data_IF_682696940169
#
_entry.id   IF_682696940169
#
_cell.length_a   1.000
_cell.length_b   1.000
_cell.length_c   1.000
_cell.angle_alpha   90.00
_cell.angle_beta   90.00
_cell.angle_gamma   90.00
#
_symmetry.space_group_name_H-M   'P 1'
#
loop_
_entity.id
_entity.type
_entity.pdbx_description
1 polymer ?
#
# COMPACT_ATOMS: atom_id res chain seq x y z
N UNK A 1 -21.01 9.24 -26.80
CA UNK A 1 -20.02 9.36 -26.31
C UNK A 1 -19.73 9.19 -24.77
N UNK A 2 -18.54 8.23 -24.28
CA UNK A 2 -18.40 8.45 -22.45
C UNK A 2 -17.95 9.78 -22.12
N UNK A 3 -18.73 9.74 -21.12
CA UNK A 3 -18.65 11.19 -20.27
C UNK A 3 -16.45 11.30 -19.93
N UNK A 4 -16.29 12.43 -19.94
CA UNK A 4 -15.18 12.46 -18.98
C UNK A 4 -14.83 11.89 -17.82
N UNK A 5 -13.73 11.54 -17.42
CA UNK A 5 -13.52 11.20 -15.69
C UNK A 5 -13.20 12.29 -14.85
N UNK A 6 -13.16 13.49 -15.60
CA UNK A 6 -12.93 14.57 -14.82
C UNK A 6 -13.51 14.97 -12.93
N UNK A 7 -12.94 14.73 -12.00
CA UNK A 7 -13.40 14.95 -10.75
C UNK A 7 -13.92 13.49 -10.15
N UNK A 8 -13.76 12.48 -10.87
CA UNK A 8 -14.46 11.58 -10.36
C UNK A 8 -13.44 10.81 -9.25
N UNK A 9 -12.00 11.05 -8.91
CA UNK A 9 -11.33 11.05 -8.00
C UNK A 9 -11.85 11.63 -6.74
N UNK A 10 -11.74 12.82 -7.00
CA UNK A 10 -12.63 13.71 -5.65
C UNK A 10 -13.73 13.38 -5.27
N UNK A 11 -14.56 13.29 -6.40
CA UNK A 11 -16.00 12.43 -5.65
C UNK A 11 -16.08 11.42 -5.08
N UNK A 12 -15.10 10.26 -5.45
CA UNK A 12 -15.03 8.67 -5.08
C UNK A 12 -14.52 9.26 -3.61
N UNK A 13 -13.54 10.09 -3.33
CA UNK A 13 -12.58 10.05 -1.90
C UNK A 13 -14.09 10.59 -1.07
N UNK A 14 -14.65 12.28 -1.56
CA UNK A 14 -15.07 12.61 -0.41
C UNK A 14 -16.61 11.31 -0.18
N UNK A 15 -16.64 10.51 -0.63
CA UNK A 15 -18.20 9.96 -0.69
C UNK A 15 -17.22 8.87 0.29
N UNK A 16 -16.25 8.09 -0.30
CA UNK A 16 -15.57 7.62 1.08
C UNK A 16 -15.24 8.03 2.16
N UNK A 17 -14.93 9.25 2.26
CA UNK A 17 -14.87 10.12 3.82
C UNK A 17 -16.37 10.32 4.39
N UNK A 18 -17.21 10.35 3.76
CA UNK A 18 -18.81 10.77 4.03
C UNK A 18 -19.25 9.31 4.60
N UNK A 19 -18.58 8.28 4.23
CA UNK A 19 -19.14 6.59 4.56
C UNK A 19 -18.43 6.70 6.20
N UNK A 20 -16.90 7.56 5.73
CA UNK A 20 -16.01 7.17 7.18
C UNK A 20 -15.14 6.53 6.92
N UNK A 21 -15.05 6.15 5.71
CA UNK A 21 -13.87 4.86 5.27
C UNK A 21 -12.44 5.61 5.19
N UNK A 22 -12.84 6.60 4.74
CA UNK A 22 -11.47 7.87 4.34
C UNK A 22 -11.28 8.60 5.38
N UNK A 23 -10.01 9.22 5.66
CA UNK A 23 -9.32 10.50 6.35
C UNK A 23 -9.10 11.39 5.07
N UNK A 24 -9.92 12.47 4.62
CA UNK A 24 -10.22 13.23 4.06
C UNK A 24 -8.81 14.67 4.13
N UNK A 25 -8.38 15.03 5.12
CA UNK A 25 -7.43 16.04 5.45
C UNK A 25 -5.99 15.28 5.54
N UNK A 26 -5.84 14.11 5.90
CA UNK A 26 -4.86 13.28 5.63
C UNK A 26 -4.69 12.52 4.09
N UNK A 27 -5.84 12.65 3.53
CA UNK A 27 -5.34 11.96 1.85
C UNK A 27 -5.17 13.30 1.31
N UNK A 28 -5.46 14.51 1.76
CA UNK A 28 -5.07 15.36 0.96
C UNK A 28 -3.00 15.99 1.81
N UNK A 29 -3.09 16.02 2.76
CA UNK A 29 -1.36 16.17 3.38
C UNK A 29 -0.38 16.05 2.45
N UNK A 30 -0.45 15.26 1.61
CA UNK A 30 0.55 15.42 0.92
C UNK A 30 0.98 16.14 -0.04
N UNK A 31 -0.08 17.05 -0.55
CA UNK A 31 0.14 19.22 -1.00
C UNK A 31 0.31 19.64 -0.54
N UNK A 32 0.11 19.64 1.10
CA UNK A 32 0.57 20.74 2.13
C UNK A 32 1.83 20.25 2.82
N UNK A 33 2.42 19.16 2.73
CA UNK A 33 3.72 18.69 3.52
C UNK A 33 5.15 19.17 2.61
N UNK A 34 4.97 19.53 1.37
CA UNK A 34 5.96 19.65 0.52
C UNK A 34 7.08 18.64 0.23
N UNK A 35 6.57 17.18 0.32
CA UNK A 35 7.17 15.89 0.11
C UNK A 35 7.55 15.94 -1.05
N UNK A 36 6.68 16.25 -2.22
CA UNK A 36 7.01 15.86 -3.26
C UNK A 36 7.47 16.92 -3.89
N UNK A 37 8.40 16.86 -5.36
CA UNK A 37 8.60 17.99 -6.22
C UNK A 37 7.27 18.51 -7.17
N UNK A 38 7.47 19.90 -7.34
CA UNK A 38 6.26 20.39 -7.97
C UNK A 38 5.41 19.73 -9.47
N UNK A 39 6.89 19.08 -9.72
CA UNK A 39 6.39 18.16 -11.03
C UNK A 39 5.84 16.84 -11.16
N UNK A 40 5.80 16.03 -9.83
CA UNK A 40 5.44 15.18 -9.43
C UNK A 40 3.79 15.04 -9.01
N UNK A 41 4.02 16.36 -8.23
CA UNK A 41 2.48 16.99 -7.54
C UNK A 41 1.80 16.97 -8.45
N UNK A 42 2.28 17.64 -9.40
CA UNK A 42 1.02 18.23 -10.83
C UNK A 42 0.82 16.78 -11.93
N UNK A 43 2.00 16.03 -11.67
CA UNK A 43 1.42 14.43 -12.45
C UNK A 43 0.94 13.63 -11.87
N UNK A 44 0.62 13.97 -10.40
CA UNK A 44 -0.03 13.08 -9.94
C UNK A 44 -1.63 13.54 -9.83
N UNK A 45 -1.41 14.92 -9.86
CA UNK A 45 -3.41 15.56 -10.12
C UNK A 45 -3.56 15.15 -11.03
N UNK A 46 -3.05 15.16 -12.28
CA UNK A 46 -3.22 14.56 -13.96
C UNK A 46 -3.76 13.52 -13.61
N UNK A 47 -3.20 12.39 -12.95
CA UNK A 47 -3.65 11.44 -12.90
C UNK A 47 -4.41 10.72 -12.13
N UNK A 48 -4.75 11.60 -11.23
CA UNK A 48 -5.93 11.72 -10.20
C UNK A 48 -7.30 12.32 -10.88
N UNK A 49 -6.93 13.38 -11.88
CA UNK A 49 -8.09 13.86 -13.34
C UNK A 49 -8.07 13.10 -14.12
N UNK A 50 -7.53 11.66 -14.37
CA UNK A 50 -7.71 10.93 -15.50
C UNK A 50 -6.90 11.80 -17.08
N UNK A 51 -5.90 12.76 -16.77
CA UNK A 51 -5.75 13.31 -17.58
C UNK A 51 -4.57 13.44 -18.68
N UNK A 52 -3.86 11.82 -18.03
CA UNK A 52 -2.73 11.42 -18.27
C UNK A 52 -3.27 10.36 -20.10
N UNK A 53 -1.90 10.85 -21.13
CA UNK A 53 -2.12 10.16 -22.34
C UNK A 53 -2.13 8.67 -22.24
N UNK A 54 -3.06 7.82 -21.35
CA UNK A 54 -3.45 6.82 -21.52
C UNK A 54 -3.90 6.45 -22.99
N UNK A 55 -3.65 5.03 -23.49
CA UNK A 55 -4.67 4.56 -24.73
C UNK A 55 -5.67 4.50 -24.45
N UNK A 56 -6.66 4.23 -23.46
CA UNK A 56 -8.36 4.50 -23.38
C UNK A 56 -8.31 6.01 -23.96
N UNK A 57 -8.05 7.15 -22.89
CA UNK A 57 -8.10 8.44 -23.03
C UNK A 57 -8.28 8.94 -24.85
N UNK A 58 -7.10 8.44 -25.56
CA UNK A 58 -6.91 8.84 -26.76
C UNK A 58 -7.84 7.52 -27.31
N UNK A 59 -8.41 6.70 -27.16
CA UNK A 59 -9.46 6.10 -27.99
C UNK A 59 -11.11 6.73 -27.98
N UNK A 60 -10.54 7.20 -26.46
CA UNK A 60 -12.57 7.27 -25.90
C UNK A 60 -12.85 8.13 -25.45
N UNK A 61 -11.82 9.73 -25.67
CA UNK A 61 -12.11 10.81 -25.32
C UNK A 61 -11.52 11.40 -26.40
N UNK A 62 -10.58 11.42 -26.87
CA UNK A 62 -9.85 12.19 -28.15
C UNK A 62 -9.92 11.36 -29.36
N UNK A 63 -10.66 10.15 -29.49
CA UNK A 63 -11.35 9.82 -30.93
C UNK A 63 -10.24 9.48 -31.75
N UNK A 64 -9.33 9.17 -31.02
CA UNK A 64 -8.06 8.75 -31.92
C UNK A 64 -8.48 7.98 -33.01
N UNK A 65 -8.46 7.52 -34.14
CA UNK A 65 -8.37 6.58 -35.62
C UNK A 65 -7.08 5.21 -35.04
N UNK A 66 -7.99 4.32 -35.04
CA UNK A 66 -6.99 2.96 -35.15
C UNK A 66 -6.52 2.90 -33.27
N UNK A 67 -6.83 3.64 -32.43
CA UNK A 67 -6.75 3.54 -30.97
C UNK A 67 -7.56 2.37 -30.80
N UNK A 68 -7.33 1.18 -29.89
CA UNK A 68 -8.24 -0.04 -29.24
C UNK A 68 -8.28 0.64 -27.91
N UNK A 69 -7.65 1.71 -27.47
CA UNK A 69 -7.78 1.53 -26.08
C UNK A 69 -7.17 0.67 -24.56
N UNK A 70 -6.67 -0.56 -25.33
CA UNK A 70 -5.83 -1.39 -24.60
C UNK A 70 -4.60 -1.07 -23.55
N UNK A 71 -4.91 -2.16 -22.81
CA UNK A 71 -3.25 -1.93 -21.75
C UNK A 71 -2.21 -2.26 -23.19
N UNK A 72 -1.14 -1.39 -23.64
CA UNK A 72 0.23 -1.83 -24.50
C UNK A 72 0.72 -2.77 -23.33
N UNK A 73 0.54 -3.19 -21.82
CA UNK A 73 1.43 -4.09 -20.83
C UNK A 73 0.86 -5.36 -21.22
N UNK A 74 -0.29 -5.81 -21.05
CA UNK A 74 -1.51 -6.69 -21.25
C UNK A 74 -2.06 -7.32 -22.06
N UNK A 75 -2.58 -5.83 -22.98
CA UNK A 75 -3.56 -6.67 -24.22
C UNK A 75 -4.57 -6.83 -23.82
N UNK A 76 -5.53 -6.85 -22.37
CA UNK A 76 -6.61 -7.37 -22.02
C UNK A 76 -7.73 -6.29 -21.38
N UNK A 77 -6.94 -5.36 -21.24
CA UNK A 77 -8.25 -4.41 -20.30
C UNK A 77 -7.79 -3.17 -20.90
N UNK A 78 -8.40 -2.05 -20.57
CA UNK A 78 -8.65 -0.94 -21.14
C UNK A 78 -7.33 -0.18 -20.20
N UNK A 79 -6.35 0.64 -20.93
CA UNK A 79 -5.24 1.09 -20.53
C UNK A 79 -6.19 2.86 -19.98
N UNK A 80 -6.30 2.75 -18.46
CA UNK A 80 -7.12 3.42 -17.52
C UNK A 80 -6.35 3.80 -16.27
N UNK A 81 -5.95 4.98 -16.15
CA UNK A 81 -5.15 5.08 -15.04
C UNK A 81 -5.32 3.96 -13.36
N UNK A 82 -6.45 3.82 -13.20
CA UNK A 82 -6.78 2.62 -12.62
C UNK A 82 -6.14 1.28 -12.69
N UNK A 83 -6.40 0.85 -14.02
CA UNK A 83 -5.84 -0.34 -14.24
C UNK A 83 -4.41 0.07 -14.16
N UNK A 84 -3.77 0.74 -14.85
CA UNK A 84 -2.17 1.04 -14.54
C UNK A 84 -1.56 0.88 -12.95
N UNK A 85 -2.43 1.91 -12.61
CA UNK A 85 -2.01 1.57 -10.96
C UNK A 85 -1.95 0.51 -10.08
N UNK A 86 -2.87 -0.14 -10.81
CA UNK A 86 -3.44 -1.12 -9.56
C UNK A 86 -3.91 -2.30 -9.88
N UNK A 87 -4.66 -2.47 -11.47
CA UNK A 87 -5.17 -3.51 -11.96
C UNK A 87 -4.85 -4.41 -13.48
N UNK A 88 -3.47 -4.04 -13.61
CA UNK A 88 -2.43 -4.95 -14.56
C UNK A 88 -1.49 -5.96 -14.31
N UNK A 89 -2.22 -7.24 -14.01
CA UNK A 89 -1.85 -8.70 -13.93
C UNK A 89 -0.17 -8.65 -14.31
N UNK A 90 0.30 -8.11 -14.90
CA UNK A 90 2.03 -8.23 -15.86
C UNK A 90 2.55 -7.14 -15.10
N UNK A 91 1.78 -6.03 -14.17
CA UNK A 91 2.55 -4.92 -13.73
C UNK A 91 2.87 -5.65 -12.07
N UNK A 92 1.89 -6.43 -11.86
CA UNK A 92 1.71 -6.91 -10.63
C UNK A 92 2.95 -7.48 -10.51
N UNK A 93 3.40 -8.31 -11.10
CA UNK A 93 4.76 -9.42 -11.01
C UNK A 93 5.75 -8.49 -10.75
N UNK A 94 5.96 -7.46 -11.22
CA UNK A 94 7.51 -6.46 -10.52
C UNK A 94 7.00 -4.92 -10.29
N UNK A 95 6.53 -4.17 -10.98
CA UNK A 95 5.87 -2.91 -10.54
C UNK A 95 5.49 -2.73 -9.38
N UNK A 96 4.15 -3.41 -9.01
CA UNK A 96 3.52 -3.36 -8.23
C UNK A 96 4.53 -3.74 -6.64
N UNK A 97 4.77 -4.48 -6.74
CA UNK A 97 5.74 -5.22 -5.75
C UNK A 97 7.08 -4.61 -5.24
N UNK A 98 7.59 -3.25 -6.32
CA UNK A 98 8.49 -3.19 -6.12
C UNK A 98 7.98 -1.65 -5.09
N UNK A 99 6.82 -1.19 -5.43
CA UNK A 99 5.83 -0.09 -4.61
C UNK A 99 5.81 -0.60 -3.41
N UNK A 100 4.95 -1.63 -3.42
CA UNK A 100 4.45 -2.60 -1.96
C UNK A 100 5.95 -3.03 -1.15
N UNK A 101 7.00 -2.88 -1.44
CA UNK A 101 8.14 -3.74 -0.39
C UNK A 101 9.19 -2.38 0.01
N UNK A 102 8.79 -0.94 -0.75
CA UNK A 102 9.20 0.22 -0.80
C UNK A 102 8.80 0.91 0.51
N UNK A 103 7.67 0.68 0.66
CA UNK A 103 6.37 1.29 1.49
C UNK A 103 6.55 -0.02 3.07
N UNK A 104 6.67 -1.28 2.79
CA UNK A 104 6.76 -1.84 3.39
C UNK A 104 7.93 -1.83 4.30
N UNK A 105 9.36 -1.82 3.79
CA UNK A 105 10.80 -1.34 3.79
C UNK A 105 10.90 -0.32 5.37
N UNK A 106 10.17 1.41 4.58
CA UNK A 106 9.97 2.07 5.37
C UNK A 106 9.12 1.89 6.84
N UNK A 107 8.27 1.51 7.09
CA UNK A 107 7.65 0.61 8.15
C UNK A 107 8.38 -0.17 9.37
N UNK A 108 9.72 -1.27 8.12
CA UNK A 108 10.15 -2.41 9.06
C UNK A 108 11.43 -1.14 9.57
N UNK A 109 11.72 -0.59 8.75
CA UNK A 109 12.76 0.81 9.23
C UNK A 109 12.50 1.05 10.61
N UNK A 110 11.43 2.14 11.11
CA UNK A 110 10.57 2.91 11.92
C UNK A 110 10.66 1.52 12.92
N UNK A 111 9.96 0.54 12.52
CA UNK A 111 10.09 -0.60 13.91
C UNK A 111 11.56 -1.48 14.94
N UNK A 112 12.27 -1.03 13.17
CA UNK A 112 13.47 -1.53 14.26
C UNK A 112 14.41 0.02 14.62
N UNK A 113 13.84 1.83 14.48
CA UNK A 113 14.00 2.37 15.06
C UNK A 113 13.46 2.11 16.50
N UNK A 114 12.29 1.84 16.61
CA UNK A 114 11.58 1.95 17.71
C UNK A 114 11.74 1.05 18.97
N UNK A 115 12.25 -0.14 18.40
CA UNK A 115 12.56 -1.19 19.09
C UNK A 115 14.25 -1.53 19.66
N UNK A 116 15.31 -0.44 19.30
CA UNK A 116 16.57 -0.43 19.34
C UNK A 116 17.10 -1.10 18.53
N UNK A 117 16.83 -1.90 17.39
CA UNK A 117 16.92 -2.94 16.48
C UNK A 117 18.07 -2.55 15.37
N UNK A 118 19.36 -3.01 15.38
CA UNK A 118 20.15 -2.27 14.46
C UNK A 118 19.93 -2.38 12.93
N UNK A 119 19.47 -1.06 12.58
CA UNK A 119 19.11 -0.60 11.13
C UNK A 119 20.20 0.52 10.14
N UNK A 120 19.80 0.71 8.62
CA UNK A 120 20.57 1.54 8.24
C UNK A 120 20.49 3.00 8.85
N UNK A 121 21.01 3.68 8.88
CA UNK A 121 21.16 5.17 9.24
C UNK A 121 20.01 6.22 8.50
N UNK A 122 19.96 5.74 7.69
CA UNK A 122 18.84 6.53 6.58
C UNK A 122 17.89 5.58 6.00
N UNK A 123 16.38 5.16 6.34
CA UNK A 123 15.43 4.46 5.17
C UNK A 123 15.35 4.61 4.55
N UNK A 124 15.93 5.21 3.40
CA UNK A 124 15.96 4.45 1.98
C UNK A 124 17.10 3.56 1.40
N UNK A 125 18.20 3.42 1.91
CA UNK A 125 19.24 2.96 2.02
C UNK A 125 18.95 0.96 2.84
N UNK A 126 18.01 0.93 4.18
CA UNK A 126 17.19 0.29 4.77
C UNK A 126 17.08 -0.92 3.54
N UNK A 127 17.61 -1.83 3.81
CA UNK A 127 17.24 -3.58 2.99
C UNK A 127 16.32 -4.63 4.40
N UNK A 128 15.14 -4.93 4.44
CA UNK A 128 14.94 -5.83 5.78
C UNK A 128 15.42 -7.22 5.66
N UNK A 129 15.70 -7.17 6.66
CA UNK A 129 16.17 -8.54 6.55
C UNK A 129 15.19 -9.68 7.53
N UNK A 130 15.18 -10.83 7.28
CA UNK A 130 13.92 -12.08 7.53
C UNK A 130 13.54 -12.25 9.04
N UNK A 131 14.71 -11.98 9.44
CA UNK A 131 14.85 -11.54 10.93
C UNK A 131 15.66 -11.04 11.59
N UNK A 132 15.17 -10.03 12.47
CA UNK A 132 15.62 -9.28 13.46
C UNK A 132 14.99 -9.35 14.62
N UNK A 133 16.10 -9.32 15.36
CA UNK A 133 15.82 -9.03 16.89
C UNK A 133 16.59 -7.79 17.87
N UNK A 134 15.84 -7.25 18.47
CA UNK A 134 16.17 -6.63 19.93
C UNK A 134 17.43 -7.29 20.61
N UNK A 135 18.54 -5.96 21.16
CA UNK A 135 19.39 -6.39 21.74
C UNK A 135 19.24 -7.49 23.06
N UNK A 136 17.94 -7.11 23.77
CA UNK A 136 17.61 -8.26 25.04
C UNK A 136 17.13 -9.42 24.18
N UNK A 137 16.55 -9.53 23.30
CA UNK A 137 15.58 -10.48 22.72
C UNK A 137 14.68 -10.48 22.78
N UNK A 138 13.77 -9.40 23.39
CA UNK A 138 12.37 -9.43 23.87
C UNK A 138 11.44 -9.25 22.40
N UNK A 139 11.96 -8.40 21.52
CA UNK A 139 11.45 -8.57 20.03
C UNK A 139 11.65 -9.05 19.35
N UNK A 140 11.28 -9.61 18.21
CA UNK A 140 11.65 -10.20 17.22
C UNK A 140 10.95 -9.58 15.52
N UNK A 141 11.64 -9.43 14.77
CA UNK A 141 10.72 -8.76 13.71
C UNK A 141 10.74 -9.80 12.67
N UNK A 142 9.72 -10.48 11.72
CA UNK A 142 9.82 -11.09 10.54
C UNK A 142 9.56 -10.68 9.28
N UNK A 143 10.15 -10.59 8.17
CA UNK A 143 10.30 -10.30 7.09
C UNK A 143 9.78 -11.18 6.31
N UNK A 144 8.91 -11.11 5.31
CA UNK A 144 8.02 -11.53 4.12
C UNK A 144 8.57 -13.02 4.15
N UNK A 145 8.32 -13.68 5.80
CA UNK A 145 8.23 -14.81 5.74
C UNK A 145 7.39 -15.76 6.14
N UNK A 146 7.42 -16.91 5.40
CA UNK A 146 6.48 -18.03 6.25
C UNK A 146 6.41 -18.83 7.52
N UNK A 147 5.56 -18.60 7.85
CA UNK A 147 5.40 -18.97 9.54
C UNK A 147 5.14 -20.48 9.40
N UNK A 148 6.07 -21.69 10.55
CA UNK A 148 5.46 -22.66 10.87
C UNK A 148 4.55 -22.88 11.63
N UNK A 149 2.97 -23.01 10.68
CA UNK A 149 2.05 -23.57 11.73
C UNK A 149 1.41 -24.83 11.32
N UNK A 150 0.32 -25.01 11.68
CA UNK A 150 -0.59 -26.58 11.24
C UNK A 150 -0.88 -26.76 10.40
N UNK A 151 -1.02 -27.51 9.79
CA UNK A 151 -1.31 -28.75 8.23
C UNK A 151 -2.75 -27.67 8.10
N UNK A 152 -2.89 -27.25 6.68
CA UNK A 152 -4.07 -26.67 6.08
C UNK A 152 -4.13 -24.91 5.77
N UNK A 153 -3.03 -24.72 6.66
CA UNK A 153 -2.99 -23.02 6.56
C UNK A 153 -2.48 -22.45 5.62
N UNK A 154 -3.02 -21.70 4.51
CA UNK A 154 -2.56 -21.07 3.18
C UNK A 154 -1.82 -20.11 3.28
N UNK A 155 -2.85 -19.24 3.94
CA UNK A 155 -2.34 -18.02 4.21
C UNK A 155 -0.90 -17.81 5.31
N UNK A 156 -0.16 -17.69 5.61
CA UNK A 156 0.69 -18.75 6.19
C UNK A 156 1.92 -17.54 6.08
N UNK A 157 2.20 -16.31 5.13
CA UNK A 157 3.43 -15.90 4.40
C UNK A 157 2.63 -14.37 4.36
N UNK A 158 2.54 -13.62 5.81
CA UNK A 158 2.11 -12.27 5.78
C UNK A 158 3.58 -11.46 5.43
N UNK A 159 3.71 -10.33 5.51
CA UNK A 159 4.30 -9.18 5.09
C UNK A 159 5.28 -8.81 6.07
N UNK A 160 4.69 -8.79 7.46
CA UNK A 160 5.92 -8.72 8.72
C UNK A 160 5.38 -8.91 9.51
N UNK A 161 6.01 -9.83 10.40
CA UNK A 161 5.46 -9.71 12.13
C UNK A 161 6.15 -9.69 12.89
N UNK A 162 5.78 -8.97 13.95
CA UNK A 162 6.44 -8.36 15.55
C UNK A 162 6.36 -9.84 16.39
N UNK A 163 7.04 -9.89 16.75
CA UNK A 163 7.01 -10.74 17.87
C UNK A 163 7.44 -10.41 19.25
N UNK A 164 6.56 -10.01 20.54
CA UNK A 164 6.60 -9.03 21.40
C UNK A 164 6.58 -10.32 22.33
N UNK A 165 7.69 -10.95 23.49
CA UNK A 165 8.07 -11.97 24.08
C UNK A 165 7.38 -11.31 25.36
N UNK A 166 7.96 -10.02 25.86
CA UNK A 166 7.70 -9.16 27.24
C UNK A 166 6.26 -9.70 27.25
N UNK A 167 5.76 -9.03 26.26
CA UNK A 167 4.04 -8.67 26.20
C UNK A 167 3.14 -10.37 26.06
N UNK A 168 3.68 -11.17 25.83
CA UNK A 168 3.22 -12.54 24.91
C UNK A 168 2.28 -11.73 23.47
N UNK A 169 2.67 -11.39 22.68
CA UNK A 169 1.77 -10.36 21.67
C UNK A 169 2.49 -10.86 20.60
N UNK A 170 1.97 -11.28 19.02
CA UNK A 170 2.18 -11.20 18.29
C UNK A 170 1.29 -10.50 17.33
N UNK A 171 1.98 -9.31 16.78
CA UNK A 171 1.26 -8.74 15.74
C UNK A 171 1.41 -8.92 14.13
N UNK A 172 0.84 -9.36 13.71
CA UNK A 172 0.34 -9.90 11.63
C UNK A 172 0.08 -8.35 11.67
N UNK A 173 1.19 -7.78 10.14
CA UNK A 173 0.99 -7.04 9.64
C UNK A 173 1.04 -7.30 8.10
N UNK A 174 0.14 -6.46 6.85
CA UNK A 174 0.43 -7.16 5.82
C UNK A 174 -0.03 -5.41 4.69
N UNK A 175 0.64 -5.02 3.64
CA UNK A 175 0.77 -3.94 3.29
C UNK A 175 -0.38 -4.60 2.31
N UNK A 176 -0.79 -3.30 1.32
CA UNK A 176 -0.87 -2.99 0.19
C UNK A 176 -1.39 -1.45 -0.10
N UNK A 177 -1.31 -1.75 -2.05
CA UNK A 177 -1.26 0.06 -2.52
C UNK A 177 -2.29 -0.40 -3.67
N UNK A 178 -4.03 -0.49 -2.93
CA UNK A 178 -4.78 -0.59 -3.97
C UNK A 178 -5.56 0.72 -4.79
N UNK A 179 -5.96 0.78 -5.46
CA UNK A 179 -6.92 1.70 -5.79
C UNK A 179 -7.82 2.46 -5.02
N UNK A 180 -7.83 3.70 -5.02
CA UNK A 180 -7.77 4.34 -3.80
C UNK A 180 -9.74 4.23 -3.46
N UNK A 181 -10.37 3.79 -4.25
CA UNK A 181 -11.91 3.21 -4.15
C UNK A 181 -12.47 2.11 -3.46
N UNK A 182 -10.97 1.38 -3.25
CA UNK A 182 -10.94 -0.27 -2.89
C UNK A 182 -10.57 -0.47 -1.48
N UNK A 183 -9.94 0.58 -0.74
CA UNK A 183 -9.00 0.88 0.44
C UNK A 183 -9.99 0.37 1.87
N UNK A 184 -11.06 0.04 1.73
CA UNK A 184 -11.82 -0.49 2.65
C UNK A 184 -11.87 -1.41 2.99
N UNK A 185 -11.95 -2.12 1.24
CA UNK A 185 -12.58 -3.42 0.97
C UNK A 185 -11.05 -4.60 1.25
N UNK A 186 -10.09 -3.85 0.72
CA UNK A 186 -8.69 -4.43 0.84
C UNK A 186 -8.01 -4.62 2.41
N UNK A 187 -8.53 -3.57 3.28
CA UNK A 187 -8.41 -3.20 5.12
C UNK A 187 -8.90 -5.16 5.38
N UNK A 188 -10.77 -4.92 5.11
CA UNK A 188 -10.89 -6.16 5.42
C UNK A 188 -10.82 -6.94 5.08
N UNK A 189 -10.33 -7.52 3.79
CA UNK A 189 -9.95 -8.68 3.56
C UNK A 189 -8.39 -9.29 3.80
N UNK A 190 -7.90 -8.11 4.45
CA UNK A 190 -6.37 -8.56 4.48
C UNK A 190 -6.77 -8.93 6.01
N UNK A 191 -7.50 -8.60 6.88
CA UNK A 191 -8.17 -9.42 8.06
C UNK A 191 -8.45 -10.49 8.45
N UNK A 192 -9.29 -10.82 7.26
CA UNK A 192 -10.15 -11.88 7.08
C UNK A 192 -9.10 -13.34 6.66
N UNK A 193 -8.20 -12.41 5.58
CA UNK A 193 -7.09 -13.44 5.08
C UNK A 193 -6.26 -14.34 6.45
N UNK A 194 -5.83 -13.04 7.60
CA UNK A 194 -5.08 -13.70 8.51
C UNK A 194 -6.10 -14.07 9.75
N UNK A 195 -7.13 -14.07 9.76
CA UNK A 195 -7.62 -14.70 10.98
C UNK A 195 -7.41 -16.22 11.45
N UNK A 196 -7.52 -17.32 10.39
CA UNK A 196 -7.23 -18.48 10.89
C UNK A 196 -5.49 -18.79 11.20
N UNK A 197 -4.70 -17.77 10.91
CA UNK A 197 -3.22 -17.94 10.88
C UNK A 197 -3.21 -17.27 12.54
N UNK A 198 -3.63 -15.99 12.06
CA UNK A 198 -3.93 -15.73 13.82
C UNK A 198 -4.63 -16.83 14.93
N UNK A 199 -5.44 -17.57 15.08
CA UNK A 199 -6.18 -18.06 15.89
C UNK A 199 -5.14 -19.60 15.81
N UNK A 200 -4.79 -19.95 14.98
CA UNK A 200 -3.42 -21.11 14.94
C UNK A 200 -2.39 -20.70 15.96
N UNK A 201 -1.76 -19.56 15.74
CA UNK A 201 -0.70 -18.64 16.53
C UNK A 201 -1.17 -18.23 18.08
N UNK A 202 -2.10 -18.07 18.34
CA UNK A 202 -2.49 -17.91 19.59
C UNK A 202 -3.04 -19.44 20.60
N UNK A 203 -3.76 -20.58 19.25
CA UNK A 203 -3.67 -21.96 20.19
C UNK A 203 -2.37 -22.37 20.23
N UNK A 204 -1.08 -21.91 19.58
CA UNK A 204 0.76 -22.98 19.39
C UNK A 204 0.77 -22.32 21.11
N UNK A 205 0.94 -20.84 20.61
CA UNK A 205 2.33 -20.08 21.34
C UNK A 205 1.65 -19.52 22.77
N UNK A 206 -0.06 -19.68 23.35
CA UNK A 206 -0.72 -19.30 23.90
C UNK A 206 -0.24 -17.60 24.08
N UNK A 207 -0.14 -17.04 22.86
CA UNK A 207 -0.63 -15.72 23.17
C UNK A 207 -1.15 -14.63 22.96
N UNK A 208 -1.50 -13.13 22.83
CA UNK A 208 -2.52 -12.14 22.00
C UNK A 208 -2.08 -12.40 20.56
N UNK A 209 -2.62 -12.41 19.70
CA UNK A 209 -1.95 -12.31 18.51
C UNK A 209 -3.23 -11.01 17.86
N UNK A 210 -2.99 -10.16 17.19
CA UNK A 210 -3.91 -9.43 16.16
C UNK A 210 -3.18 -9.12 14.83
N UNK A 211 -4.34 -8.87 13.72
CA UNK A 211 -3.61 -8.73 12.36
C UNK A 211 -4.31 -6.79 12.13
N UNK A 212 -2.83 -6.37 11.62
CA UNK A 212 -2.94 -5.26 11.43
C UNK A 212 -2.39 -4.77 9.86
N UNK A 213 -3.95 -4.40 9.19
CA UNK A 213 -4.12 -4.14 7.77
C UNK A 213 -3.29 -2.99 7.55
N UNK A 214 -2.10 -2.47 6.42
CA UNK A 214 -1.43 -1.21 6.35
C UNK A 214 -1.96 -0.51 4.83
N UNK A 215 -2.58 -0.05 4.89
CA UNK A 215 -3.47 -0.13 3.32
C UNK A 215 -3.45 1.56 3.16
N UNK A 216 -2.76 1.76 1.74
CA UNK A 216 -3.03 3.54 1.42
C UNK A 216 -3.40 3.58 -0.49
N UNK A 217 -4.49 4.46 -0.61
CA UNK A 217 -4.57 4.02 -1.94
C UNK A 217 -3.59 4.56 -3.06
N UNK A 218 -3.12 3.69 -4.10
CA UNK A 218 -2.18 4.37 -4.95
C UNK A 218 -2.43 5.25 -5.58
N UNK A 219 -3.07 6.28 -5.34
CA UNK A 219 -3.28 7.84 -5.49
C UNK A 219 -2.94 8.70 -4.37
N UNK A 220 -3.60 8.09 -3.25
CA UNK A 220 -2.73 8.81 -2.18
C UNK A 220 -4.62 8.69 -1.20
N UNK A 221 -5.16 7.84 -1.35
CA UNK A 221 -6.42 8.02 -0.19
C UNK A 221 -5.86 7.48 1.04
N UNK A 222 -6.31 7.88 2.62
CA UNK A 222 -5.47 7.34 3.61
C UNK A 222 -6.74 6.76 4.03
N UNK A 223 -6.72 5.77 4.56
CA UNK A 223 -8.14 5.28 5.15
C UNK A 223 -8.38 6.08 6.93
N UNK A 224 -9.52 5.90 6.82
CA UNK A 224 -9.57 6.66 8.80
C UNK A 224 -9.05 6.14 9.66
N UNK A 225 -8.73 4.56 9.25
CA UNK A 225 -8.41 3.54 10.77
C UNK A 225 -7.28 3.31 10.79
N UNK A 226 -6.34 3.94 9.49
CA UNK A 226 -4.83 3.85 9.23
C UNK A 226 -3.85 4.29 10.61
N UNK A 227 -4.57 5.61 11.15
CA UNK A 227 -3.75 6.06 12.35
C UNK A 227 -3.88 5.21 13.43
N UNK A 228 -5.05 4.47 13.48
CA UNK A 228 -4.96 3.91 14.64
C UNK A 228 -4.33 2.62 14.72
N UNK A 229 -3.99 1.93 13.98
CA UNK A 229 -3.00 0.89 13.23
C UNK A 229 -1.84 1.32 13.47
N UNK A 230 -1.09 2.37 12.68
CA UNK A 230 0.06 3.01 13.33
C UNK A 230 0.33 3.64 14.58
N UNK A 231 -0.95 4.03 15.96
CA UNK A 231 -0.59 4.16 16.58
C UNK A 231 -0.53 3.24 17.73
N UNK A 232 -1.39 1.82 17.63
CA UNK A 232 -0.99 0.39 18.00
C UNK A 232 0.63 -0.17 17.38
N UNK A 233 1.00 0.29 16.31
CA UNK A 233 2.23 -0.12 16.16
C UNK A 233 3.44 0.88 16.56
N UNK A 234 2.91 1.63 17.34
CA UNK A 234 3.89 2.75 18.01
C UNK A 234 4.53 3.73 17.09
N UNK A 235 4.02 3.95 15.97
CA UNK A 235 4.55 4.54 14.64
C UNK A 235 3.69 5.58 14.12
N UNK A 236 2.91 6.47 14.65
CA UNK A 236 2.21 6.90 14.57
C UNK A 236 2.35 8.32 13.21
N UNK A 237 3.71 8.67 13.22
CA UNK A 237 3.94 9.96 12.45
C UNK A 237 4.71 10.04 10.81
N UNK A 238 4.23 8.37 10.70
CA UNK A 238 4.90 7.75 9.45
C UNK A 238 3.81 7.98 7.78
N UNK A 239 2.84 8.18 8.26
CA UNK A 239 1.59 8.46 6.94
C UNK A 239 1.80 9.27 6.03
N UNK A 240 2.67 10.39 6.28
CA UNK A 240 2.99 11.14 5.18
C UNK A 240 4.09 10.63 4.05
N UNK A 241 5.42 9.75 4.89
CA UNK A 241 6.20 8.97 4.22
C UNK A 241 5.83 8.20 3.54
N UNK A 242 4.28 6.97 3.95
CA UNK A 242 3.55 6.05 3.55
C UNK A 242 3.31 6.17 2.29
N UNK A 243 2.60 7.84 2.27
CA UNK A 243 1.46 8.27 1.29
C UNK A 243 2.81 9.15 0.11
N UNK A 244 3.66 8.93 0.67
CA UNK A 244 4.81 9.58 -0.12
C UNK A 244 5.15 8.51 -1.34
N UNK A 245 5.89 7.58 -0.78
CA UNK A 245 6.15 5.87 -1.20
C UNK A 245 5.36 6.08 -2.16
N UNK A 246 3.81 5.35 -1.97
CA UNK A 246 2.61 4.79 -3.09
C UNK A 246 2.35 5.84 -3.77
N UNK A 247 2.75 7.48 -4.00
CA UNK A 247 2.44 8.51 -4.88
C UNK A 247 3.43 7.89 -5.93
N UNK A 248 5.10 8.05 -5.43
CA UNK A 248 6.09 7.82 -6.13
C UNK A 248 6.21 6.51 -6.88
N UNK A 249 5.74 5.61 -6.01
CA UNK A 249 5.60 4.57 -7.03
C UNK A 249 4.61 4.29 -7.85
N UNK A 250 3.48 5.02 -7.71
CA UNK A 250 2.29 5.30 -8.91
C UNK A 250 2.35 5.99 -10.08
N UNK A 251 3.62 7.33 -9.10
CA UNK A 251 3.94 8.13 -10.69
C UNK A 251 4.94 7.28 -11.54
N UNK A 252 5.67 6.42 -11.01
CA UNK A 252 6.83 5.55 -11.37
C UNK A 252 6.31 4.52 -12.67
N UNK A 253 5.38 4.11 -11.70
CA UNK A 253 4.77 2.76 -12.73
C UNK A 253 4.04 3.62 -13.92
N UNK A 254 3.09 4.67 -14.12
CA UNK A 254 2.63 5.31 -14.54
C UNK A 254 3.91 6.03 -15.98
N UNK A 255 4.64 6.72 -15.44
CA UNK A 255 6.01 6.93 -16.66
C UNK A 255 6.01 6.04 -17.26
N UNK A 256 6.61 4.87 -16.89
CA UNK A 256 6.84 3.88 -17.53
C UNK A 256 6.35 2.92 -18.28
N UNK A 257 5.36 3.35 -18.09
CA UNK A 257 4.03 2.69 -19.06
C UNK A 257 3.78 3.87 -19.71
N UNK A 258 3.64 4.95 -19.65
CA UNK A 258 2.93 5.61 -20.73
C UNK A 258 3.99 6.17 -22.21
N UNK A 259 5.46 6.23 -21.52
CA UNK A 259 6.81 5.83 -22.60
C UNK A 259 6.99 4.98 -23.65
N UNK A 260 6.39 4.02 -23.14
CA UNK A 260 6.77 3.12 -24.14
C UNK A 260 5.53 3.59 -25.59
#
# INVERSE_FOLDING_TARGET
MSKPLHGKFISTVNALAEEGDVDLDRSWQWLKGGYLTKSTESYVMAAQEQALQTKWRKATIEGAEGEDGLCRICGKWFETVKHVVSGCSELAKKQYRIRHDKMGARIHWELCKKYGIRCAEKWYNHLPSSVCRSEDGSIEIFWDRKLLVGKGIEANKPDLVIVDKANQKWTIVDFCVPWDGNVKAREDEKKEKYSQLASEIRAIYKVRTECIPIVIGALGSVPKRLLGFLKDLGIPDIIGCMQTCALLGSQRILKNVLSI
#
